data_IF_303849307806
#
_entry.id   IF_303849307806
#
_cell.length_a   1.000
_cell.length_b   1.000
_cell.length_c   1.000
_cell.angle_alpha   90.00
_cell.angle_beta   90.00
_cell.angle_gamma   90.00
#
_symmetry.space_group_name_H-M   'P 1'
#
loop_
_entity.id
_entity.type
_entity.pdbx_description
1 polymer ?
#
# COMPACT_ATOMS: atom_id res chain seq x y z
N UNK A 1 -13.20 -13.67 12.13
CA UNK A 1 -14.83 -13.62 11.76
C UNK A 1 -14.44 -13.78 10.28
N UNK A 2 -14.90 -14.67 9.46
CA UNK A 2 -14.93 -14.26 7.68
C UNK A 2 -16.21 -13.52 7.83
N UNK A 3 -16.43 -12.30 7.04
CA UNK A 3 -17.82 -12.31 6.04
C UNK A 3 -17.76 -12.57 4.76
N UNK A 4 -18.89 -13.20 4.71
CA UNK A 4 -18.59 -13.35 3.06
C UNK A 4 -20.11 -13.53 2.40
N UNK A 5 -20.74 -12.27 2.75
CA UNK A 5 -22.34 -11.74 2.22
C UNK A 5 -21.98 -10.28 2.45
N UNK A 6 -22.97 -9.77 1.65
CA UNK A 6 -22.81 -8.03 1.52
C UNK A 6 -22.78 -7.55 3.22
N UNK A 7 -22.71 -8.29 4.46
CA UNK A 7 -22.85 -7.39 5.70
C UNK A 7 -23.13 -8.45 6.88
N UNK A 8 -23.59 -8.13 7.98
CA UNK A 8 -23.91 -8.95 9.34
C UNK A 8 -24.82 -8.40 10.49
N UNK A 9 -25.39 -8.64 11.30
CA UNK A 9 -25.80 -8.47 12.16
C UNK A 9 -25.26 -8.53 13.64
N UNK A 10 -25.73 -7.64 14.42
CA UNK A 10 -24.93 -7.89 15.84
C UNK A 10 -26.08 -7.63 16.61
N UNK A 11 -26.52 -8.65 17.49
CA UNK A 11 -27.90 -8.43 18.54
C UNK A 11 -27.16 -8.89 19.94
N UNK A 12 -27.76 -8.85 20.94
CA UNK A 12 -27.70 -8.32 22.38
C UNK A 12 -28.73 -9.60 22.72
N UNK A 13 -28.61 -10.62 23.36
CA UNK A 13 -29.73 -11.26 24.23
C UNK A 13 -29.40 -10.87 25.74
N UNK A 14 -30.54 -10.42 26.12
CA UNK A 14 -30.57 -10.22 28.02
C UNK A 14 -31.82 -11.29 28.08
N UNK A 15 -31.17 -12.02 29.41
CA UNK A 15 -32.40 -12.81 30.20
C UNK A 15 -32.65 -12.37 31.20
N UNK A 16 -32.50 -11.03 32.12
CA UNK A 16 -32.93 -10.94 33.26
C UNK A 16 -31.96 -9.49 34.07
N UNK A 17 -31.15 -9.36 33.26
CA UNK A 17 -29.93 -8.62 34.00
C UNK A 17 -29.99 -6.78 34.26
N UNK A 18 -30.08 -6.26 35.03
CA UNK A 18 -29.69 -4.93 35.13
C UNK A 18 -28.35 -4.39 34.17
N UNK A 19 -28.39 -4.60 32.95
CA UNK A 19 -27.16 -4.14 31.96
C UNK A 19 -27.41 -3.00 31.22
N UNK A 20 -26.44 -1.95 31.34
CA UNK A 20 -26.52 -0.71 30.49
C UNK A 20 -25.16 -0.97 29.41
N UNK A 21 -25.62 -1.03 28.36
CA UNK A 21 -24.57 -1.09 26.96
C UNK A 21 -24.43 0.07 26.65
N UNK A 22 -22.75 0.70 26.74
CA UNK A 22 -22.53 2.31 26.47
C UNK A 22 -21.70 2.30 25.42
N UNK A 23 -21.39 1.91 25.01
CA UNK A 23 -20.80 1.80 23.27
C UNK A 23 -19.97 0.47 22.83
N UNK A 24 -20.73 -0.23 21.70
CA UNK A 24 -19.93 -1.27 20.21
C UNK A 24 -19.36 -0.16 19.41
N UNK A 25 -18.07 -1.15 19.50
CA UNK A 25 -16.95 -0.52 18.34
C UNK A 25 -16.69 -1.77 17.75
N UNK A 26 -17.33 -1.51 16.29
CA UNK A 26 -17.16 -2.53 15.09
C UNK A 26 -15.82 -1.81 14.07
N UNK A 27 -14.80 -2.79 14.19
CA UNK A 27 -13.58 -2.39 13.22
C UNK A 27 -12.89 -3.54 12.76
N UNK A 28 -12.14 -3.33 11.37
CA UNK A 28 -11.63 -4.84 10.50
C UNK A 28 -10.10 -3.65 10.39
N UNK A 29 -8.73 -4.12 10.45
CA UNK A 29 -7.60 -3.94 10.22
C UNK A 29 -7.17 -3.81 8.63
N UNK A 30 -6.76 -2.98 8.14
CA UNK A 30 -6.12 -2.41 7.07
C UNK A 30 -4.66 -2.74 7.28
N UNK A 31 -3.45 -3.00 6.47
CA UNK A 31 -2.58 -2.20 5.93
C UNK A 31 -2.73 -0.83 5.16
N UNK A 32 -2.34 0.23 5.52
CA UNK A 32 -3.02 1.38 4.82
C UNK A 32 -1.87 1.66 3.61
N UNK A 33 -2.43 2.38 2.68
CA UNK A 33 -1.61 2.55 1.39
C UNK A 33 -0.31 2.99 1.90
N UNK A 34 0.92 2.37 1.15
CA UNK A 34 2.41 3.02 1.17
C UNK A 34 2.95 3.20 0.34
N UNK A 35 4.09 4.02 -0.62
CA UNK A 35 5.08 4.01 -1.21
C UNK A 35 6.05 4.19 -0.84
N UNK A 36 7.08 2.96 -1.45
CA UNK A 36 8.50 2.93 -1.47
C UNK A 36 9.04 2.95 -2.84
N UNK A 37 10.14 3.59 -2.92
CA UNK A 37 10.79 3.60 -4.50
C UNK A 37 9.97 4.60 -5.17
N UNK A 38 9.93 3.48 -5.93
CA UNK A 38 9.15 4.12 -7.68
C UNK A 38 7.69 2.82 -7.33
N UNK A 39 7.52 1.96 -6.01
CA UNK A 39 5.82 1.34 -5.98
C UNK A 39 5.42 1.69 -4.88
N UNK A 40 4.02 2.33 -5.46
CA UNK A 40 2.65 1.95 -4.59
C UNK A 40 2.12 0.60 -4.39
N UNK A 41 2.00 0.25 -3.18
CA UNK A 41 0.80 -0.46 -2.37
C UNK A 41 -0.67 0.10 -2.41
N UNK A 42 -1.30 -0.10 -2.92
CA UNK A 42 -2.74 0.25 -2.40
C UNK A 42 -3.04 -0.55 -1.10
N UNK A 43 -3.47 0.33 -0.20
CA UNK A 43 -4.99 0.04 1.09
C UNK A 43 -4.97 -1.64 1.08
N UNK A 44 -4.70 -2.36 1.96
CA UNK A 44 -5.35 -3.94 1.99
C UNK A 44 -5.79 -4.73 3.02
N UNK A 45 -7.09 -4.80 3.20
CA UNK A 45 -7.69 -5.57 3.93
C UNK A 45 -6.53 -6.88 4.78
N UNK A 46 -6.80 -7.09 6.19
CA UNK A 46 -5.98 -8.26 6.10
C UNK A 46 -6.66 -9.58 6.09
N UNK A 47 -5.66 -10.61 6.56
CA UNK A 47 -6.60 -12.19 6.79
C UNK A 47 -7.49 -12.18 7.97
N UNK A 48 -8.20 -13.18 7.99
CA UNK A 48 -9.27 -13.38 8.71
C UNK A 48 -8.77 -13.70 10.25
N UNK A 49 -7.43 -14.38 10.56
CA UNK A 49 -6.45 -14.51 11.83
C UNK A 49 -5.39 -13.53 11.82
N UNK A 50 -5.10 -13.55 12.80
CA UNK A 50 -3.53 -12.50 13.54
C UNK A 50 -2.35 -12.90 12.66
N UNK A 51 -2.59 -14.40 12.35
CA UNK A 51 -1.23 -15.42 11.83
C UNK A 51 -1.39 -15.27 10.10
N UNK A 52 -2.64 -14.73 9.88
CA UNK A 52 -2.43 -14.52 8.33
C UNK A 52 -2.06 -13.64 7.54
N UNK A 53 -1.13 -13.75 6.14
CA UNK A 53 -0.59 -12.74 5.57
C UNK A 53 -0.98 -13.32 4.38
N UNK A 54 -1.19 -11.55 3.49
CA UNK A 54 -2.10 -11.30 2.22
C UNK A 54 -0.93 -10.75 1.53
N UNK A 55 -1.10 -11.64 0.85
CA UNK A 55 0.56 -11.34 -0.75
C UNK A 55 -0.58 -10.49 -1.48
N UNK A 56 -0.08 -9.16 -2.00
CA UNK A 56 -0.48 -8.24 -2.62
C UNK A 56 0.76 -7.65 -3.30
N UNK A 57 0.40 -7.35 -5.06
CA UNK A 57 0.94 -7.10 -5.60
C UNK A 57 0.86 -4.86 -5.80
N UNK A 58 2.32 -4.64 -5.76
CA UNK A 58 2.51 -3.09 -6.21
C UNK A 58 2.18 -2.70 -7.40
N UNK A 59 2.30 -1.52 -7.73
CA UNK A 59 1.70 -0.43 -8.82
C UNK A 59 3.31 0.34 -8.94
N UNK A 60 3.73 0.42 -9.95
CA UNK A 60 5.29 1.28 -10.52
C UNK A 60 4.43 2.96 -10.54
N UNK A 61 4.97 3.75 -9.86
CA UNK A 61 4.55 5.43 -10.18
C UNK A 61 4.60 5.87 -11.31
N UNK A 62 3.84 6.95 -11.94
CA UNK A 62 4.00 7.55 -12.78
C UNK A 62 5.38 7.97 -13.70
N UNK A 63 5.41 7.52 -15.00
CA UNK A 63 6.72 7.57 -15.52
C UNK A 63 7.98 6.71 -15.50
N UNK A 64 7.25 5.40 -14.69
CA UNK A 64 8.19 4.24 -14.60
C UNK A 64 7.58 2.85 -15.29
N UNK A 65 8.26 2.09 -15.03
CA UNK A 65 7.64 0.62 -15.54
C UNK A 65 8.41 -0.16 -14.70
N UNK A 66 7.51 -1.31 -15.19
CA UNK A 66 7.87 -2.75 -13.94
C UNK A 66 9.23 -3.55 -14.71
N UNK A 67 10.03 -3.81 -13.84
CA UNK A 67 11.06 -4.46 -14.47
C UNK A 67 10.90 -6.25 -13.68
N UNK A 68 10.42 -6.28 -12.56
CA UNK A 68 9.69 -7.77 -12.05
C UNK A 68 8.45 -7.13 -11.04
N UNK A 69 7.45 -8.19 -11.42
CA UNK A 69 6.05 -7.67 -10.28
C UNK A 69 6.13 -7.54 -8.58
N UNK A 70 6.46 -5.86 -8.24
CA UNK A 70 5.96 -5.67 -6.84
C UNK A 70 5.24 -6.68 -6.07
N UNK A 71 6.34 -6.98 -4.93
CA UNK A 71 5.30 -8.28 -3.71
C UNK A 71 5.36 -7.45 -2.33
N UNK A 72 4.46 -7.13 -1.87
CA UNK A 72 4.39 -6.74 -0.82
C UNK A 72 3.21 -7.97 0.36
N UNK A 73 3.70 -7.55 1.49
CA UNK A 73 3.17 -8.87 2.61
C UNK A 73 2.32 -8.54 3.30
N UNK A 74 0.59 -7.77 3.31
CA UNK A 74 0.29 -7.77 4.47
C UNK A 74 -0.28 -8.26 5.51
N UNK A 75 0.44 -7.72 7.02
CA UNK A 75 -0.02 -9.42 8.16
C UNK A 75 -1.34 -8.73 9.10
N UNK A 76 -1.91 -9.84 9.38
CA UNK A 76 -2.63 -9.92 10.25
C UNK A 76 -2.93 -8.89 11.19
N UNK A 77 -1.69 -8.21 12.29
CA UNK A 77 -1.74 -6.85 12.52
C UNK A 77 -1.62 -5.46 12.06
N UNK A 78 -2.06 -5.69 10.33
CA UNK A 78 -2.24 -4.13 9.85
C UNK A 78 -0.86 -3.49 9.32
N UNK A 79 0.03 -4.62 9.71
CA UNK A 79 1.65 -3.87 9.23
C UNK A 79 2.10 -4.80 7.67
N UNK A 80 2.58 -3.85 7.23
CA UNK A 80 3.16 -4.29 5.85
C UNK A 80 4.68 -5.32 5.97
N UNK A 81 4.99 -5.94 5.76
CA UNK A 81 6.32 -6.61 5.21
C UNK A 81 6.74 -6.69 4.12
N UNK A 82 7.83 -6.71 3.32
CA UNK A 82 8.18 -6.30 2.13
C UNK A 82 9.82 -7.35 2.31
N UNK A 83 10.00 -7.79 0.79
CA UNK A 83 11.39 -8.45 0.74
C UNK A 83 12.19 -7.52 -0.19
N UNK A 84 13.38 -7.09 0.39
CA UNK A 84 14.54 -6.42 -0.40
C UNK A 84 14.78 -6.43 -1.75
N UNK A 85 14.14 -7.17 -2.71
CA UNK A 85 14.32 -7.43 -3.79
C UNK A 85 12.60 -6.57 -4.31
N UNK A 86 11.88 -6.56 -4.07
CA UNK A 86 10.58 -6.04 -3.85
C UNK A 86 10.72 -4.33 -3.98
N UNK A 87 11.48 -3.51 -3.82
CA UNK A 87 11.63 -2.54 -2.94
C UNK A 87 12.25 -1.55 -3.94
N UNK A 88 13.53 -2.10 -4.51
CA UNK A 88 14.86 -1.62 -5.21
C UNK A 88 14.99 -1.70 -6.70
N UNK A 89 14.33 -3.11 -7.02
CA UNK A 89 14.37 -4.00 -8.75
C UNK A 89 13.23 -4.09 -9.00
N UNK A 90 11.75 -3.36 -8.78
CA UNK A 90 10.97 -3.80 -9.40
C UNK A 90 10.57 -2.96 -10.33
N UNK A 91 10.38 -1.25 -10.04
CA UNK A 91 10.35 -0.41 -10.85
C UNK A 91 11.07 1.03 -11.26
N UNK A 92 11.78 0.49 -12.46
CA UNK A 92 12.59 1.70 -12.99
C UNK A 92 11.94 3.04 -13.75
N UNK A 93 12.53 4.38 -13.94
CA UNK A 93 11.85 5.22 -14.59
C UNK A 93 12.35 4.88 -16.49
N UNK A 94 11.13 5.43 -16.77
CA UNK A 94 11.10 5.28 -18.42
C UNK A 94 12.31 6.11 -19.10
N UNK A 95 12.38 5.97 -20.22
CA UNK A 95 13.38 6.56 -20.75
C UNK A 95 13.44 8.11 -20.81
N UNK A 96 14.18 9.03 -20.50
CA UNK A 96 13.78 10.38 -21.07
C UNK A 96 13.59 11.11 -18.98
N UNK A 97 13.29 9.92 -17.99
CA UNK A 97 13.30 10.52 -17.08
C UNK A 97 14.22 9.84 -15.81
N UNK A 98 14.64 10.77 -15.07
CA UNK A 98 15.03 10.41 -13.78
C UNK A 98 14.78 10.23 -12.39
N UNK A 99 15.66 9.25 -11.95
CA UNK A 99 15.17 8.92 -10.06
C UNK A 99 14.70 10.50 -9.50
N UNK A 100 13.96 10.65 -8.88
CA UNK A 100 14.12 11.93 -7.79
C UNK A 100 13.92 11.61 -6.49
N UNK A 101 14.55 11.39 -5.21
CA UNK A 101 14.09 10.98 -3.96
C UNK A 101 13.56 11.78 -3.44
N UNK A 102 12.39 11.32 -2.63
CA UNK A 102 11.36 12.38 -1.82
C UNK A 102 12.09 12.40 -0.55
N UNK A 103 12.93 13.25 0.04
CA UNK A 103 13.33 12.97 1.39
C UNK A 103 12.58 13.62 1.81
N UNK A 104 11.32 13.61 2.19
CA UNK A 104 10.73 14.52 3.37
C UNK A 104 10.95 13.65 4.69
N UNK A 105 11.12 12.29 4.80
CA UNK A 105 11.17 11.46 5.80
C UNK A 105 12.79 10.91 5.87
N UNK A 106 13.67 10.99 6.91
CA UNK A 106 14.85 10.45 7.15
C UNK A 106 14.48 8.58 7.38
N UNK A 107 14.32 7.86 6.60
CA UNK A 107 13.88 6.83 6.61
C UNK A 107 14.26 6.05 5.60
N UNK A 108 14.89 4.72 5.50
CA UNK A 108 15.03 3.73 4.97
C UNK A 108 13.95 2.94 3.48
N UNK A 109 12.94 4.15 3.78
CA UNK A 109 11.64 3.65 3.57
C UNK A 109 11.38 5.21 2.32
N UNK A 110 12.53 5.53 1.84
CA UNK A 110 11.99 7.19 1.12
C UNK A 110 11.12 6.99 -0.45
N UNK A 111 10.23 7.80 -0.47
CA UNK A 111 9.42 7.73 -1.31
C UNK A 111 10.41 8.27 -2.89
N UNK A 112 9.82 7.91 -4.24
CA UNK A 112 10.60 8.10 -5.22
C UNK A 112 9.61 8.60 -6.12
N UNK A 113 10.02 9.42 -6.94
CA UNK A 113 9.44 9.78 -8.47
C UNK A 113 10.45 10.05 -9.84
N UNK A 114 9.65 9.80 -10.69
CA UNK A 114 10.18 10.26 -11.72
C UNK A 114 10.41 11.28 -12.79
N UNK A 115 10.98 12.06 -12.82
CA UNK A 115 10.96 13.66 -13.50
C UNK A 115 11.73 13.40 -15.25
N UNK A 116 11.02 14.33 -16.06
CA UNK A 116 11.76 14.30 -16.89
C UNK A 116 13.48 15.09 -16.38
N UNK A 117 13.83 14.59 -17.71
CA UNK A 117 15.69 14.98 -17.73
C UNK A 117 15.66 16.41 -18.07
N UNK A 118 16.10 17.11 -17.29
CA UNK A 118 16.69 18.21 -17.75
C UNK A 118 17.20 19.37 -18.88
N UNK A 119 17.87 17.70 -19.40
CA UNK A 119 19.03 17.73 -21.22
C UNK A 119 17.69 17.46 -22.03
N UNK A 120 16.88 16.92 -21.84
CA UNK A 120 15.87 16.89 -22.94
C UNK A 120 15.12 18.03 -23.08
N UNK A 121 15.41 19.37 -22.77
CA UNK A 121 14.59 20.44 -23.32
C UNK A 121 14.62 20.71 -25.35
N UNK A 122 13.32 20.14 -25.22
CA UNK A 122 12.37 19.80 -26.41
C UNK A 122 12.82 21.59 -26.89
N UNK A 123 13.94 20.87 -27.81
CA UNK A 123 14.94 21.96 -28.91
C UNK A 123 13.35 22.35 -30.09
N UNK A 124 12.99 22.81 -29.78
CA UNK A 124 11.55 23.06 -31.03
C UNK A 124 12.06 23.69 -31.96
N UNK A 125 12.51 23.41 -32.85
CA UNK A 125 12.82 23.43 -34.18
C UNK A 125 11.31 23.96 -34.76
N UNK A 126 11.46 25.44 -34.80
CA UNK A 126 10.77 26.23 -35.35
C UNK A 126 10.93 26.38 -36.51
N UNK A 127 10.20 25.38 -37.19
CA UNK A 127 9.92 25.33 -38.86
C UNK A 127 9.35 27.15 -38.96
#
# INVERSE_FOLDING_TARGET
ISVNKNGFYIAFRDQGACVSLLYVKIFYRLCQDTSIGLVHFPETPTGAHLTDIVERHGICTINSKPIQKPLGFCKGNGEWAFQEISLRDSCHCQDGYELLIDNKNNGLLSRAICKVMPSMRIVRYNT
#
